data_IF_337818966211
#
_entry.id   IF_337818966211
#
_cell.length_a   1.000
_cell.length_b   1.000
_cell.length_c   1.000
_cell.angle_alpha   90.00
_cell.angle_beta   90.00
_cell.angle_gamma   90.00
#
_symmetry.space_group_name_H-M   'P 1'
#
loop_
_entity.id
_entity.type
_entity.pdbx_description
1 polymer ?
#
# COMPACT_ATOMS: atom_id res chain seq x y z
N UNK A 1 -36.96 5.99 1.22
CA UNK A 1 -35.64 6.61 0.40
C UNK A 1 -35.22 6.65 1.47
N UNK A 2 -34.20 5.53 0.74
CA UNK A 2 -32.93 5.14 1.00
C UNK A 2 -31.79 6.12 0.77
N UNK A 3 -31.35 6.63 2.26
CA UNK A 3 -29.99 7.53 2.34
C UNK A 3 -28.92 7.06 1.52
N UNK A 4 -28.61 7.97 0.29
CA UNK A 4 -27.51 7.76 -0.11
C UNK A 4 -26.29 7.16 0.67
N UNK A 5 -25.53 6.15 0.16
CA UNK A 5 -24.39 5.91 1.08
C UNK A 5 -23.29 6.99 0.77
N UNK A 6 -22.98 7.56 1.86
CA UNK A 6 -21.56 8.72 1.51
C UNK A 6 -20.58 8.18 0.89
N UNK A 7 -20.20 6.82 1.06
CA UNK A 7 -19.29 6.50 0.29
C UNK A 7 -19.23 6.33 -0.89
N UNK A 8 -20.56 5.68 -1.56
CA UNK A 8 -20.58 5.89 -2.89
C UNK A 8 -20.72 6.97 -3.59
N UNK A 9 -21.74 8.09 -2.63
CA UNK A 9 -21.23 9.74 -3.10
C UNK A 9 -20.19 10.45 -3.32
N UNK A 10 -18.66 9.85 -2.25
CA UNK A 10 -17.48 10.33 -2.64
C UNK A 10 -16.76 9.65 -3.88
N UNK A 11 -17.25 8.56 -4.19
CA UNK A 11 -16.64 7.88 -5.14
C UNK A 11 -17.37 7.57 -6.58
N UNK A 12 -18.58 8.66 -6.68
CA UNK A 12 -19.24 9.22 -7.72
C UNK A 12 -18.40 9.23 -8.79
N UNK A 13 -18.70 8.58 -10.08
CA UNK A 13 -17.89 9.67 -11.11
C UNK A 13 -16.33 9.58 -11.28
N UNK A 14 -15.74 8.96 -10.30
CA UNK A 14 -14.16 8.36 -9.96
C UNK A 14 -13.81 7.15 -10.56
N UNK A 15 -12.49 7.26 -10.57
CA UNK A 15 -11.92 5.67 -11.33
C UNK A 15 -11.43 4.82 -9.94
N UNK A 16 -11.51 5.12 -8.92
CA UNK A 16 -11.51 4.56 -7.72
C UNK A 16 -12.63 3.28 -7.24
N UNK A 17 -12.49 2.10 -6.76
CA UNK A 17 -12.79 1.28 -5.89
C UNK A 17 -12.93 0.71 -4.72
N UNK A 18 -13.60 -0.03 -4.20
CA UNK A 18 -13.50 -0.76 -2.68
C UNK A 18 -13.68 -2.10 -2.81
N UNK A 19 -13.03 -3.03 -4.10
CA UNK A 19 -12.93 -4.17 -4.21
C UNK A 19 -11.68 -4.66 -3.32
N UNK A 20 -10.90 -4.01 -2.97
CA UNK A 20 -9.66 -4.66 -2.39
C UNK A 20 -10.06 -4.54 -0.70
N UNK A 21 -10.89 -3.83 -0.47
CA UNK A 21 -11.36 -3.91 0.66
C UNK A 21 -12.04 -4.31 1.94
N UNK A 22 -12.04 -4.89 2.61
CA UNK A 22 -12.92 -6.28 3.70
C UNK A 22 -14.19 -5.15 4.14
N UNK A 23 -15.24 -5.58 3.72
CA UNK A 23 -16.88 -5.07 4.39
C UNK A 23 -16.48 -4.19 5.57
N UNK A 24 -15.99 -4.61 6.59
CA UNK A 24 -15.24 -4.09 7.90
C UNK A 24 -14.92 -3.12 7.53
N UNK A 25 -14.09 -3.05 7.06
CA UNK A 25 -12.61 -2.14 6.90
C UNK A 25 -13.41 -0.59 5.92
N UNK A 26 -14.47 -1.03 5.72
CA UNK A 26 -15.31 -0.14 4.57
C UNK A 26 -16.35 0.55 5.66
N UNK A 27 -16.85 -0.45 6.67
CA UNK A 27 -17.91 0.17 8.10
C UNK A 27 -16.84 1.18 9.02
N UNK A 28 -15.98 0.24 9.34
CA UNK A 28 -15.25 0.88 10.56
C UNK A 28 -14.79 2.89 9.81
N UNK A 29 -14.54 2.56 8.57
CA UNK A 29 -14.20 4.18 8.07
C UNK A 29 -15.70 4.71 8.10
N UNK A 30 -16.57 4.11 7.70
CA UNK A 30 -18.49 4.51 7.15
C UNK A 30 -18.55 5.31 8.19
N UNK A 31 -18.38 4.99 9.65
CA UNK A 31 -19.20 5.09 10.99
C UNK A 31 -18.31 6.62 11.76
N UNK A 32 -17.05 7.06 11.10
CA UNK A 32 -16.18 7.89 11.43
C UNK A 32 -16.18 8.94 10.20
N UNK A 33 -17.36 8.90 9.00
CA UNK A 33 -17.17 10.38 8.06
C UNK A 33 -18.27 11.29 8.75
N UNK A 34 -18.05 12.39 8.94
CA UNK A 34 -19.18 13.59 9.25
C UNK A 34 -18.93 14.75 8.40
N UNK A 35 -20.17 15.08 8.21
CA UNK A 35 -20.52 16.24 7.13
C UNK A 35 -20.96 15.57 5.45
N UNK A 36 -22.35 16.11 5.44
CA UNK A 36 -22.33 15.92 4.32
C UNK A 36 -22.50 16.62 3.26
N UNK A 37 -22.15 17.46 2.78
CA UNK A 37 -21.73 18.04 1.93
C UNK A 37 -20.23 18.36 1.51
N UNK A 38 -19.44 18.26 2.70
CA UNK A 38 -17.99 18.42 2.54
C UNK A 38 -17.59 17.30 3.40
N UNK A 39 -17.62 15.77 3.31
CA UNK A 39 -17.34 15.16 4.36
C UNK A 39 -15.98 14.63 5.01
N UNK A 40 -15.76 14.83 5.55
CA UNK A 40 -14.56 15.01 6.38
C UNK A 40 -14.07 13.27 7.24
N UNK A 41 -13.13 12.94 7.81
CA UNK A 41 -12.74 11.98 8.80
C UNK A 41 -11.57 12.07 9.84
N UNK A 42 -11.27 11.71 10.93
CA UNK A 42 -10.35 12.11 11.79
C UNK A 42 -9.01 11.20 10.72
N UNK A 43 -7.94 11.54 10.58
CA UNK A 43 -6.64 11.01 10.04
C UNK A 43 -5.57 11.00 10.69
N UNK A 44 -6.02 9.06 11.53
CA UNK A 44 -4.75 9.17 12.60
C UNK A 44 -3.10 9.16 12.14
N UNK A 45 -3.28 9.62 11.33
CA UNK A 45 -1.37 9.83 10.60
C UNK A 45 -0.98 11.13 11.19
N UNK A 46 -1.74 12.29 10.15
CA UNK A 46 -2.08 13.28 10.32
C UNK A 46 -2.59 14.38 11.83
N UNK A 47 -3.23 13.41 12.69
CA UNK A 47 -3.47 14.04 13.70
C UNK A 47 -4.83 14.95 13.79
N UNK A 48 -5.43 14.94 12.40
CA UNK A 48 -6.95 16.00 12.36
C UNK A 48 -7.52 15.57 11.51
N UNK A 49 -8.72 16.33 11.68
CA UNK A 49 -9.72 16.00 10.52
C UNK A 49 -9.06 16.29 8.92
N UNK A 50 -9.21 15.48 7.98
CA UNK A 50 -8.99 15.53 6.44
C UNK A 50 -10.54 15.53 5.54
N UNK A 51 -10.72 16.27 4.30
CA UNK A 51 -11.52 16.43 3.67
C UNK A 51 -11.36 14.34 2.77
N UNK A 52 -12.72 13.80 2.66
CA UNK A 52 -12.92 12.79 1.78
C UNK A 52 -12.90 13.16 0.26
N UNK A 53 -12.12 13.30 -0.43
CA UNK A 53 -11.51 12.95 -1.96
C UNK A 53 -11.71 11.55 -1.77
N UNK A 54 -11.69 11.04 -3.25
CA UNK A 54 -12.06 10.05 -3.62
C UNK A 54 -10.62 8.74 -3.13
N UNK A 55 -9.35 9.99 -3.58
CA UNK A 55 -8.21 9.30 -3.10
C UNK A 55 -7.76 9.17 -1.79
N UNK A 56 -8.23 9.94 -1.06
CA UNK A 56 -8.09 10.41 0.42
C UNK A 56 -9.10 8.82 1.11
N UNK A 57 -9.88 8.76 0.58
CA UNK A 57 -10.86 8.06 0.86
C UNK A 57 -9.91 6.21 0.85
N UNK A 58 -9.38 6.04 -0.15
CA UNK A 58 -8.55 4.99 -0.30
C UNK A 58 -7.21 4.98 0.08
N UNK A 59 -6.60 5.92 0.05
CA UNK A 59 -5.02 6.68 1.26
C UNK A 59 -6.47 6.20 2.47
N UNK A 60 -6.97 6.60 3.42
CA UNK A 60 -7.71 6.23 4.67
C UNK A 60 -7.57 4.77 5.18
N UNK A 61 -8.47 3.81 4.01
CA UNK A 61 -8.85 2.66 3.82
C UNK A 61 -7.21 1.57 3.74
N UNK A 62 -6.06 2.30 3.32
CA UNK A 62 -4.77 1.57 3.01
C UNK A 62 -4.11 1.90 4.24
N UNK A 63 -3.94 2.45 4.88
CA UNK A 63 -3.55 2.80 6.50
C UNK A 63 -4.20 2.43 7.53
N UNK A 64 -5.65 1.74 7.47
CA UNK A 64 -6.44 1.02 8.28
C UNK A 64 -5.73 0.10 8.34
N UNK A 65 -5.39 -0.71 6.95
CA UNK A 65 -4.92 -1.51 6.37
C UNK A 65 -3.25 -2.19 7.15
N UNK A 66 -2.59 -1.05 6.68
CA UNK A 66 -1.40 -1.24 7.32
C UNK A 66 -1.03 -1.06 9.03
N UNK A 67 -1.74 -0.58 9.70
CA UNK A 67 -1.71 -0.32 11.06
C UNK A 67 -2.75 -1.67 11.76
N UNK A 68 -3.81 -2.31 10.88
CA UNK A 68 -4.48 -3.35 11.51
C UNK A 68 -3.58 -4.27 11.03
N UNK A 69 -3.91 -4.79 9.85
CA UNK A 69 -3.58 -6.43 9.51
C UNK A 69 -1.87 -6.08 9.23
N UNK A 70 -1.11 -5.19 8.69
CA UNK A 70 0.09 -5.49 8.24
C UNK A 70 1.09 -5.26 9.62
N UNK A 71 0.08 -4.02 11.16
CA UNK A 71 1.03 -4.13 12.05
C UNK A 71 1.94 -2.69 12.41
N UNK A 72 1.57 -2.45 11.18
CA UNK A 72 2.93 -1.26 11.02
C UNK A 72 2.80 0.06 12.72
N UNK A 73 3.32 0.30 13.14
CA UNK A 73 2.77 1.23 14.00
C UNK A 73 2.93 2.67 13.48
N UNK A 74 2.01 3.63 13.79
CA UNK A 74 1.57 4.65 13.48
C UNK A 74 3.11 5.49 12.82
N UNK A 75 3.81 5.55 14.26
CA UNK A 75 5.19 6.05 14.22
C UNK A 75 6.20 6.20 13.11
N UNK A 76 5.99 4.75 12.40
CA UNK A 76 6.75 4.60 11.17
C UNK A 76 6.11 4.77 9.64
N UNK A 77 4.84 5.33 10.16
CA UNK A 77 3.51 5.92 8.73
C UNK A 77 3.94 7.22 8.48
N UNK A 78 4.21 7.09 7.23
CA UNK A 78 4.23 9.36 6.94
C UNK A 78 3.07 8.93 5.82
N UNK A 79 2.79 10.29 5.70
CA UNK A 79 1.64 10.98 4.24
C UNK A 79 2.36 11.55 3.84
N UNK A 80 2.31 12.03 2.53
CA UNK A 80 2.79 12.97 1.66
C UNK A 80 4.09 13.53 1.89
N UNK A 81 4.99 12.46 2.09
CA UNK A 81 6.51 12.40 2.60
C UNK A 81 7.28 12.74 1.37
N UNK A 82 8.10 14.03 1.31
CA UNK A 82 9.13 14.81 0.78
C UNK A 82 9.82 14.11 -0.06
N UNK A 83 9.77 13.39 -0.75
CA UNK A 83 11.10 12.97 -1.84
C UNK A 83 11.94 13.94 -2.27
N UNK A 84 13.31 14.32 -2.47
CA UNK A 84 13.91 14.79 -3.24
C UNK A 84 14.53 14.33 -4.54
N UNK A 85 14.62 15.39 -5.60
CA UNK A 85 14.99 14.91 -7.10
C UNK A 85 16.19 15.88 -7.24
N UNK A 86 16.90 16.14 -6.60
CA UNK A 86 18.07 17.16 -7.09
C UNK A 86 17.42 18.13 -6.57
N UNK A 87 17.00 19.00 -7.42
CA UNK A 87 15.99 20.69 -6.77
C UNK A 87 14.90 20.44 -7.10
N UNK A 88 14.26 19.10 -7.88
CA UNK A 88 12.87 19.15 -7.42
C UNK A 88 12.30 18.42 -6.34
N UNK A 89 11.15 18.71 -6.08
CA UNK A 89 10.43 17.99 -4.51
C UNK A 89 9.29 17.34 -4.63
N UNK A 90 8.85 16.58 -4.97
CA UNK A 90 7.44 15.81 -4.96
C UNK A 90 7.01 14.65 -3.52
N UNK A 91 5.74 14.60 -3.40
CA UNK A 91 5.60 14.11 -2.23
C UNK A 91 4.82 12.53 -2.65
N UNK A 92 5.21 11.37 -1.78
CA UNK A 92 4.95 10.29 -1.66
C UNK A 92 3.28 10.10 -1.00
N UNK A 93 2.58 9.35 -1.29
CA UNK A 93 1.18 9.09 -0.64
C UNK A 93 1.48 8.89 0.90
N UNK A 94 1.67 7.56 0.30
CA UNK A 94 1.96 7.08 2.17
C UNK A 94 3.77 6.58 1.95
N UNK A 95 4.00 6.59 3.14
CA UNK A 95 5.94 5.49 3.48
C UNK A 95 5.68 5.03 4.59
N UNK A 96 6.01 4.09 4.63
CA UNK A 96 6.31 3.13 5.65
C UNK A 96 7.73 3.01 5.51
N UNK A 97 8.75 3.60 7.09
CA UNK A 97 9.83 3.89 7.10
C UNK A 97 10.32 2.44 8.29
N UNK A 98 11.66 2.00 7.61
CA UNK A 98 12.70 1.48 7.89
C UNK A 98 12.68 1.20 9.66
N UNK A 99 12.32 -0.07 10.12
CA UNK A 99 12.38 -0.22 11.88
C UNK A 99 13.50 -0.04 12.33
N UNK A 100 14.96 0.07 11.81
CA UNK A 100 16.13 0.57 12.77
C UNK A 100 16.78 1.84 12.26
N UNK A 101 16.12 2.40 11.10
CA UNK A 101 16.47 3.59 10.54
C UNK A 101 15.39 4.67 10.17
N UNK A 102 14.82 5.98 11.62
CA UNK A 102 13.86 5.99 11.17
C UNK A 102 13.72 6.97 10.24
N UNK A 103 14.63 7.53 9.68
CA UNK A 103 14.36 8.48 8.35
C UNK A 103 14.43 7.93 6.59
N UNK A 104 14.65 6.42 6.93
CA UNK A 104 14.78 5.91 5.66
C UNK A 104 14.09 4.92 5.19
N UNK A 105 13.07 5.36 3.96
CA UNK A 105 12.02 4.53 3.12
C UNK A 105 12.21 3.29 3.72
N UNK A 106 11.44 2.03 3.45
CA UNK A 106 11.04 0.89 3.51
C UNK A 106 10.41 0.63 2.42
N UNK A 107 9.20 1.34 2.46
CA UNK A 107 7.73 0.97 1.67
C UNK A 107 7.37 2.28 1.35
N UNK A 108 6.96 2.01 -0.16
CA UNK A 108 6.45 3.39 -0.90
C UNK A 108 5.28 3.26 -1.33
N UNK A 109 3.90 3.81 -1.19
CA UNK A 109 3.02 3.22 -1.82
C UNK A 109 2.15 4.63 -2.66
N UNK A 110 1.75 4.32 -3.85
CA UNK A 110 1.10 5.23 -4.24
C UNK A 110 -0.43 4.93 -4.59
N UNK A 111 -1.41 5.39 -4.21
CA UNK A 111 -2.67 5.64 -4.25
C UNK A 111 -3.28 6.92 -5.82
N UNK A 112 -3.24 6.08 -6.47
CA UNK A 112 -3.57 6.82 -7.84
C UNK A 112 -4.70 6.61 -8.80
N UNK A 113 -5.43 7.40 -9.85
CA UNK A 113 -5.83 7.23 -10.84
C UNK A 113 -5.48 6.27 -12.28
N UNK A 114 -6.56 6.09 -12.73
CA UNK A 114 -6.46 4.65 -13.40
C UNK A 114 -4.96 3.73 -13.91
N UNK A 115 -3.89 4.65 -14.57
CA UNK A 115 -3.75 4.12 -15.52
C UNK A 115 -1.90 3.29 -14.72
N UNK A 116 -2.07 1.89 -14.58
CA UNK A 116 -1.01 1.71 -13.71
C UNK A 116 0.45 1.56 -13.94
N UNK A 117 0.61 2.18 -15.50
CA UNK A 117 1.65 2.40 -16.04
C UNK A 117 2.66 3.71 -15.44
N UNK A 118 1.44 4.44 -15.43
CA UNK A 118 1.71 6.42 -14.55
C UNK A 118 2.84 6.29 -13.37
N UNK A 119 1.84 5.20 -12.91
CA UNK A 119 2.01 5.06 -11.44
C UNK A 119 3.21 4.20 -11.11
N UNK A 120 3.68 2.96 -11.86
CA UNK A 120 4.77 2.88 -11.67
C UNK A 120 5.87 3.48 -12.27
N UNK A 121 5.92 4.49 -13.34
CA UNK A 121 7.20 5.10 -13.36
C UNK A 121 7.64 6.16 -12.48
N UNK A 122 6.40 6.63 -12.08
CA UNK A 122 7.09 7.37 -10.32
C UNK A 122 7.08 6.75 -8.71
N UNK A 123 6.92 5.21 -8.99
CA UNK A 123 7.13 4.30 -8.14
C UNK A 123 8.55 4.21 -8.62
N UNK A 124 9.10 3.88 -9.39
CA UNK A 124 10.71 3.44 -9.94
C UNK A 124 10.87 4.88 -9.59
N UNK A 125 11.02 5.95 -9.88
CA UNK A 125 11.59 7.01 -9.47
C UNK A 125 12.05 7.51 -7.79
N UNK A 126 10.89 7.17 -7.39
CA UNK A 126 10.42 7.49 -6.03
C UNK A 126 11.61 6.14 -5.36
N UNK A 127 11.53 5.18 -5.49
CA UNK A 127 12.55 4.58 -4.93
C UNK A 127 13.75 4.42 -5.12
N UNK A 128 14.07 4.68 -6.75
CA UNK A 128 15.52 5.35 -7.11
C UNK A 128 16.11 6.19 -6.02
N UNK A 129 14.96 7.39 -5.61
CA UNK A 129 15.58 8.36 -5.11
C UNK A 129 15.45 8.55 -3.60
N UNK A 130 14.94 7.36 -3.34
CA UNK A 130 14.73 6.87 -1.58
C UNK A 130 15.91 5.97 -1.16
N UNK A 131 16.11 4.90 -1.98
CA UNK A 131 16.44 3.82 -2.07
C UNK A 131 15.75 2.62 -1.48
N UNK A 132 14.19 3.02 -1.72
CA UNK A 132 13.75 2.24 -0.63
C UNK A 132 13.64 0.53 -1.99
N UNK A 133 13.54 -0.33 -1.02
CA UNK A 133 13.46 -1.79 -1.55
C UNK A 133 12.01 -2.18 -1.83
N UNK A 134 11.18 -1.42 -1.51
CA UNK A 134 9.70 -2.02 -1.84
C UNK A 134 8.59 -0.82 -2.26
N UNK A 135 7.47 -1.49 -3.61
CA UNK A 135 6.92 -0.08 -3.56
C UNK A 135 5.49 -0.94 -3.97
N UNK A 136 4.52 0.36 -3.72
CA UNK A 136 3.20 -0.44 -4.11
C UNK A 136 2.14 0.40 -4.94
N UNK A 137 1.65 -0.29 -5.52
CA UNK A 137 0.63 0.59 -6.50
C UNK A 137 -0.44 -0.06 -5.83
N UNK A 138 -1.78 1.46 -5.62
CA UNK A 138 -3.58 1.01 -5.74
C UNK A 138 -4.22 1.81 -6.36
N UNK A 139 -5.70 1.88 -6.32
CA UNK A 139 -6.88 2.52 -7.23
C UNK A 139 -7.62 1.74 -5.85
N UNK A 140 -7.48 0.64 -5.52
CA UNK A 140 -8.38 -0.03 -4.75
C UNK A 140 -9.15 -0.94 -5.36
N UNK A 141 -9.52 -1.09 -6.88
CA UNK A 141 -9.84 -2.13 -7.34
C UNK A 141 -9.12 -3.55 -7.50
N UNK A 142 -7.43 -2.84 -7.58
CA UNK A 142 -6.10 -3.35 -8.09
C UNK A 142 -5.11 -2.87 -7.01
N UNK A 143 -4.35 -4.01 -7.05
CA UNK A 143 -3.17 -3.89 -6.06
C UNK A 143 -1.56 -4.47 -6.78
N UNK A 144 -0.64 -3.56 -6.75
CA UNK A 144 0.49 -4.20 -7.67
C UNK A 144 1.80 -3.67 -6.39
N UNK A 145 2.48 -5.09 -6.11
CA UNK A 145 3.35 -5.12 -5.06
C UNK A 145 4.92 -5.25 -5.65
N UNK A 146 6.06 -4.57 -5.98
CA UNK A 146 7.15 -4.87 -6.35
C UNK A 146 8.44 -4.87 -5.33
N UNK A 147 9.41 -5.79 -5.37
CA UNK A 147 10.73 -5.43 -4.95
C UNK A 147 11.51 -4.86 -6.29
N UNK A 148 12.47 -3.48 -5.53
CA UNK A 148 13.48 -3.10 -6.23
C UNK A 148 14.46 -4.22 -6.29
N UNK A 149 15.57 -4.29 -6.98
CA UNK A 149 16.16 -5.08 -7.07
C UNK A 149 17.63 -3.96 -7.63
N UNK A 150 18.64 -4.04 -7.47
CA UNK A 150 19.22 -2.96 -8.16
C UNK A 150 20.37 -3.66 -9.43
N UNK A 151 20.38 -3.05 -10.62
CA UNK A 151 20.46 -1.81 -10.64
C UNK A 151 19.69 -1.01 -11.06
N UNK A 152 18.12 -1.54 -10.32
CA UNK A 152 16.42 -0.53 -10.54
C UNK A 152 15.87 -1.90 -11.85
N UNK A 153 15.69 -3.17 -11.26
CA UNK A 153 14.86 -3.92 -11.48
C UNK A 153 13.81 -4.03 -10.99
N UNK A 154 12.91 -3.98 -11.36
CA UNK A 154 11.25 -4.08 -10.41
C UNK A 154 10.65 -5.65 -10.63
N UNK A 155 10.72 -6.25 -9.71
CA UNK A 155 10.06 -7.36 -9.82
C UNK A 155 8.82 -7.64 -9.27
N UNK A 156 7.43 -8.19 -9.59
CA UNK A 156 5.88 -8.80 -9.06
C UNK A 156 6.54 -9.40 -7.30
N UNK A 157 5.96 -9.09 -6.59
CA UNK A 157 5.65 -9.91 -5.38
C UNK A 157 4.51 -10.00 -4.69
N UNK A 158 4.27 -11.30 -3.99
CA UNK A 158 3.36 -11.69 -4.30
C UNK A 158 2.29 -9.96 -2.46
N UNK A 159 3.04 -10.10 -2.12
CA UNK A 159 2.66 -8.91 -0.66
C UNK A 159 3.58 -8.01 -0.10
N UNK A 160 3.19 -7.35 0.31
CA UNK A 160 3.88 -6.67 1.47
C UNK A 160 4.28 -7.17 2.75
N UNK A 161 5.92 -7.41 3.42
CA UNK A 161 5.85 -7.94 4.62
C UNK A 161 5.28 -6.98 5.35
N UNK A 162 4.83 -7.76 7.03
CA UNK A 162 4.05 -6.98 8.32
C UNK A 162 4.71 -6.69 8.99
N UNK A 163 4.82 -6.03 9.77
CA UNK A 163 5.54 -5.48 10.60
C UNK A 163 7.46 -6.19 11.09
N UNK A 164 6.83 -7.59 11.82
CA UNK A 164 7.83 -8.42 12.15
C UNK A 164 8.17 -9.40 11.30
N UNK A 165 7.45 -8.95 9.75
CA UNK A 165 8.31 -9.81 8.95
C UNK A 165 9.75 -9.23 7.96
N UNK A 166 10.49 -10.11 7.02
CA UNK A 166 11.21 -8.85 6.13
C UNK A 166 10.30 -9.50 5.16
N UNK A 167 11.35 -8.88 4.26
CA UNK A 167 11.32 -8.81 2.72
C UNK A 167 11.69 -10.30 2.01
N UNK A 168 13.00 -10.81 2.95
CA UNK A 168 13.06 -12.47 2.61
C UNK A 168 11.93 -13.12 2.77
N UNK A 169 11.15 -12.73 4.20
CA UNK A 169 10.46 -13.98 4.41
C UNK A 169 9.15 -14.28 3.34
N UNK A 170 8.87 -13.11 2.63
CA UNK A 170 8.10 -12.65 1.29
C UNK A 170 8.66 -13.10 -0.02
N UNK A 171 9.62 -13.08 -0.26
CA UNK A 171 10.56 -14.03 -1.48
C UNK A 171 10.02 -15.24 -1.08
N UNK A 172 10.48 -15.58 0.01
CA UNK A 172 10.45 -17.19 0.36
C UNK A 172 9.14 -18.02 0.23
N UNK A 173 8.23 -17.31 0.41
CA UNK A 173 7.10 -17.94 0.62
C UNK A 173 6.18 -17.94 -1.23
N UNK A 174 6.94 -17.23 -1.73
CA UNK A 174 6.68 -16.95 -3.13
C UNK A 174 7.79 -18.29 -3.86
N UNK A 175 8.76 -18.63 -3.72
CA UNK A 175 9.67 -19.82 -4.07
C UNK A 175 8.88 -20.85 -3.95
N UNK A 176 8.01 -20.75 -2.34
CA UNK A 176 7.51 -22.41 -1.85
C UNK A 176 6.46 -22.85 -2.61
N UNK A 177 5.24 -22.13 -3.42
CA UNK A 177 4.44 -21.57 -3.64
C UNK A 177 4.73 -22.02 -5.17
N UNK A 178 5.78 -21.45 -6.23
CA UNK A 178 5.95 -21.94 -7.28
C UNK A 178 7.23 -23.07 -7.57
N UNK A 179 7.56 -23.94 -6.75
CA UNK A 179 8.10 -25.04 -6.64
C UNK A 179 6.79 -26.25 -6.21
N UNK A 180 6.82 -26.90 -7.51
CA UNK A 180 6.23 -28.46 -7.63
C UNK A 180 6.79 -29.12 -6.49
N UNK A 181 5.50 -29.72 -5.23
CA UNK A 181 6.24 -30.55 -4.13
C UNK A 181 7.02 -31.66 -5.05
N UNK A 182 7.97 -31.42 -5.62
CA UNK A 182 8.90 -32.85 -5.94
C UNK A 182 8.85 -33.90 -4.44
N UNK A 183 8.14 -35.27 -5.32
CA UNK A 183 7.85 -36.62 -4.31
C UNK A 183 9.08 -36.90 -3.23
N UNK A 184 9.20 -36.92 -2.01
CA UNK A 184 10.58 -37.65 -1.21
C UNK A 184 10.67 -38.59 -1.23
N UNK A 185 10.34 -39.53 -2.63
CA UNK A 185 10.33 -41.06 -2.64
C UNK A 185 10.44 -40.94 -3.93
N UNK A 186 12.49 -40.94 -4.09
CA UNK A 186 13.11 -41.94 -5.06
C UNK A 186 14.49 -41.88 -4.45
N UNK A 187 14.55 -42.61 -2.65
CA UNK A 187 15.40 -43.53 -2.71
C UNK A 187 14.97 -44.88 -1.77
N UNK A 188 15.14 -45.92 -2.34
CA UNK A 188 15.18 -47.00 -2.05
C UNK A 188 14.68 -48.18 -3.29
N UNK A 189 15.99 -48.76 -3.93
CA UNK A 189 16.01 -50.15 -4.40
C UNK A 189 16.91 -50.15 -5.70
N UNK A 190 18.35 -50.80 -5.02
CA UNK A 190 18.32 -51.97 -4.79
C UNK A 190 19.03 -53.02 -6.02
N UNK A 191 20.01 -53.06 -5.77
CA UNK A 191 20.77 -53.97 -6.85
C UNK A 191 21.68 -53.19 -7.98
#
# INVERSE_FOLDING_TARGET
MTQSDIIQTILKDSNYHLDLFHISEIQNLRQRIEGKKTPITYCPIRGKAVQLKPEELIRQLYVERLLNRYHYPRERVRFEHLVNFGREKKRADIVILDKDRADTPYIIVEVKKPKLQDGKAQLRSYCNATGAPIAVWTNGQQISHYHRRDPNYFEDITDIPNADQTLADILSERFTLNTPLSNPHAFACGM
#
